data_IF_447369818916
#
_entry.id   IF_447369818916
#
_cell.length_a   1.000
_cell.length_b   1.000
_cell.length_c   1.000
_cell.angle_alpha   90.00
_cell.angle_beta   90.00
_cell.angle_gamma   90.00
#
_symmetry.space_group_name_H-M   'P 1'
#
loop_
_entity.id
_entity.type
_entity.pdbx_description
1 polymer ?
#
# COMPACT_ATOMS: atom_id res chain seq x y z
N UNK A 1 2.94 9.91 -11.31
CA UNK A 1 2.10 11.12 -10.65
C UNK A 1 2.04 11.27 -9.26
N UNK A 2 1.47 10.17 -8.77
CA UNK A 2 0.96 9.95 -7.76
C UNK A 2 2.51 10.12 -6.39
N UNK A 3 3.70 9.80 -7.33
CA UNK A 3 4.87 9.83 -6.27
C UNK A 3 5.44 11.26 -6.21
N UNK A 4 5.41 12.05 -7.31
CA UNK A 4 5.71 13.26 -6.97
C UNK A 4 4.80 14.19 -6.31
N UNK A 5 3.59 14.12 -6.08
CA UNK A 5 2.46 15.34 -5.79
C UNK A 5 2.09 14.72 -4.19
N UNK A 6 2.59 13.62 -3.57
CA UNK A 6 2.85 13.36 -1.82
C UNK A 6 3.78 14.70 -1.39
N UNK A 7 4.77 15.07 -1.96
CA UNK A 7 5.62 15.82 -1.29
C UNK A 7 4.90 17.11 -1.13
N UNK A 8 4.80 17.58 -2.49
CA UNK A 8 4.51 19.21 -2.60
C UNK A 8 3.04 19.57 -1.37
N UNK A 9 1.76 18.45 -1.84
CA UNK A 9 0.61 18.38 -0.72
C UNK A 9 0.78 18.22 0.32
N UNK A 10 1.56 17.33 0.80
CA UNK A 10 2.00 17.27 2.38
C UNK A 10 2.79 18.47 3.04
N UNK A 11 3.42 18.98 2.29
CA UNK A 11 4.49 20.45 2.64
C UNK A 11 3.22 21.57 2.93
N UNK A 12 2.41 21.21 1.60
CA UNK A 12 0.96 22.52 1.96
C UNK A 12 -0.02 22.16 2.86
N UNK A 13 -0.49 21.44 3.59
CA UNK A 13 -1.74 20.67 4.54
C UNK A 13 -0.51 20.59 6.16
N UNK A 14 1.03 20.32 5.84
CA UNK A 14 1.73 20.53 6.95
C UNK A 14 1.58 22.11 7.42
N UNK A 15 2.22 23.17 6.36
CA UNK A 15 1.52 24.71 6.68
C UNK A 15 0.38 24.94 7.13
N UNK A 16 -0.33 24.49 7.02
CA UNK A 16 -2.10 24.61 8.37
C UNK A 16 -2.15 23.87 8.99
N UNK A 17 -1.21 22.73 9.65
CA UNK A 17 -1.21 21.90 10.81
C UNK A 17 -0.36 22.79 11.85
N UNK A 18 0.94 23.46 11.38
CA UNK A 18 1.62 24.60 12.04
C UNK A 18 1.06 25.42 12.44
N UNK A 19 0.51 26.19 11.56
CA UNK A 19 -0.69 27.75 11.84
C UNK A 19 -1.52 26.93 13.30
N UNK A 20 -2.19 25.85 13.18
CA UNK A 20 -3.68 25.56 14.13
C UNK A 20 -3.06 24.75 15.20
N UNK A 21 -1.79 24.38 15.55
CA UNK A 21 -1.16 23.96 16.93
C UNK A 21 0.39 24.93 17.64
N UNK A 22 0.23 24.98 18.69
CA UNK A 22 1.33 25.28 19.92
C UNK A 22 2.05 23.94 19.44
N UNK A 23 3.24 23.81 19.33
CA UNK A 23 4.33 22.76 19.53
C UNK A 23 3.99 22.20 20.36
N UNK A 24 3.50 20.93 20.29
CA UNK A 24 4.15 19.70 22.00
C UNK A 24 4.90 18.72 21.18
N UNK A 25 5.89 18.47 21.91
CA UNK A 25 7.22 17.55 21.88
C UNK A 25 6.15 16.70 22.56
N UNK A 26 6.20 15.42 22.41
CA UNK A 26 5.30 14.08 22.60
C UNK A 26 6.05 12.64 22.49
N UNK A 27 6.89 12.78 22.96
CA UNK A 27 7.70 11.44 23.34
C UNK A 27 7.16 10.13 23.84
N UNK A 28 6.48 9.55 23.28
CA UNK A 28 5.74 8.57 23.77
C UNK A 28 5.99 6.96 22.84
N UNK A 29 6.12 5.68 23.99
CA UNK A 29 7.25 4.86 23.94
C UNK A 29 6.23 3.49 22.88
N UNK A 30 7.03 3.36 21.66
CA UNK A 30 6.93 2.38 20.69
C UNK A 30 6.34 0.82 21.14
N UNK A 31 5.51 0.45 20.23
CA UNK A 31 4.66 -0.74 19.80
C UNK A 31 5.20 -1.30 18.21
N UNK A 32 5.71 -1.76 18.37
CA UNK A 32 6.74 -1.81 16.58
C UNK A 32 5.88 -2.82 15.79
N UNK A 33 5.24 -1.79 14.42
CA UNK A 33 4.89 -2.53 13.25
C UNK A 33 5.39 -2.22 12.65
N UNK A 34 5.51 -3.56 11.48
CA UNK A 34 6.14 -3.62 10.02
C UNK A 34 7.27 -3.34 9.52
N UNK A 35 7.16 -1.45 9.46
CA UNK A 35 7.47 -0.95 8.98
C UNK A 35 8.93 0.36 9.48
N UNK A 36 8.90 -0.02 10.84
CA UNK A 36 10.02 0.48 11.35
C UNK A 36 11.31 0.86 10.71
N UNK A 37 11.83 1.83 10.67
CA UNK A 37 13.40 1.29 9.94
C UNK A 37 14.26 1.12 10.40
N UNK A 38 15.37 0.89 9.88
CA UNK A 38 16.68 -0.30 10.49
C UNK A 38 17.30 0.31 11.61
N UNK A 39 17.03 0.25 13.13
CA UNK A 39 18.14 0.18 14.28
C UNK A 39 18.77 -1.14 14.94
N UNK A 40 18.62 -1.64 14.18
CA UNK A 40 19.27 -3.15 14.60
C UNK A 40 19.88 -3.75 13.68
N UNK A 41 21.23 -3.81 13.35
CA UNK A 41 21.75 -4.38 12.29
C UNK A 41 21.60 -6.07 12.94
N UNK A 42 20.67 -6.40 12.51
CA UNK A 42 20.40 -8.10 12.38
C UNK A 42 21.15 -8.53 11.04
N UNK A 43 22.34 -8.90 11.14
CA UNK A 43 22.73 -9.56 9.72
C UNK A 43 21.69 -10.33 9.39
N UNK A 44 21.17 -10.32 7.95
CA UNK A 44 20.42 -11.04 7.60
C UNK A 44 21.23 -12.51 6.93
N UNK A 45 21.07 -12.70 7.81
CA UNK A 45 21.84 -14.95 7.58
C UNK A 45 21.33 -14.82 6.31
N UNK A 46 22.26 -15.75 5.22
CA UNK A 46 21.90 -16.40 4.44
C UNK A 46 20.40 -17.25 4.76
N UNK A 47 20.43 -18.01 5.77
CA UNK A 47 19.76 -18.76 6.42
C UNK A 47 18.47 -18.09 6.62
N UNK A 48 18.42 -17.06 7.21
CA UNK A 48 16.90 -15.96 7.29
C UNK A 48 16.34 -15.88 6.00
N UNK A 49 17.37 -15.28 4.95
CA UNK A 49 16.76 -15.12 3.96
C UNK A 49 16.02 -16.29 3.03
N UNK A 50 16.96 -17.42 3.16
CA UNK A 50 16.07 -18.75 2.72
C UNK A 50 14.84 -18.77 3.12
N UNK A 51 14.55 -19.08 5.02
CA UNK A 51 13.89 -19.41 5.45
C UNK A 51 12.91 -18.36 5.05
N UNK A 52 12.60 -17.32 4.59
CA UNK A 52 11.36 -15.89 4.63
C UNK A 52 10.84 -16.26 3.02
N UNK A 53 12.42 -16.42 2.34
CA UNK A 53 11.55 -17.22 0.73
C UNK A 53 10.76 -18.57 0.70
N UNK A 54 11.05 -19.38 1.47
CA UNK A 54 10.48 -20.70 1.45
C UNK A 54 9.22 -20.24 2.45
N UNK A 55 8.68 -19.54 3.40
CA UNK A 55 7.75 -19.14 3.76
C UNK A 55 6.60 -18.28 2.62
N UNK A 56 7.49 -17.61 1.82
CA UNK A 56 6.69 -17.08 1.27
C UNK A 56 6.05 -17.95 -0.04
N UNK A 57 7.09 -19.00 -0.44
CA UNK A 57 6.96 -20.04 -1.12
C UNK A 57 5.50 -21.03 -0.65
N UNK A 58 5.92 -21.16 0.47
CA UNK A 58 4.74 -22.17 0.90
C UNK A 58 3.20 -21.36 1.32
N UNK A 59 3.32 -20.02 1.60
CA UNK A 59 1.49 -19.28 1.27
C UNK A 59 1.22 -18.93 0.40
N UNK A 60 2.76 -18.97 -1.28
CA UNK A 60 2.05 -19.27 -2.53
C UNK A 60 0.87 -20.44 -2.78
N UNK A 61 2.07 -21.41 -2.77
CA UNK A 61 1.46 -23.14 -3.08
C UNK A 61 0.11 -23.12 -2.23
N UNK A 62 0.24 -23.08 -0.94
CA UNK A 62 -1.11 -23.35 -0.07
C UNK A 62 -2.39 -22.23 -0.33
N UNK A 63 -1.48 -21.17 -0.47
CA UNK A 63 -2.57 -20.29 -1.21
C UNK A 63 -3.46 -20.35 -2.68
N UNK A 64 -2.70 -20.80 -3.07
CA UNK A 64 -3.48 -21.26 -4.85
C UNK A 64 -4.35 -22.83 -5.08
N UNK A 65 -3.54 -23.47 -3.92
CA UNK A 65 -4.50 -24.82 -3.53
C UNK A 65 -5.88 -24.25 -2.80
N UNK A 66 -5.63 -23.49 -2.13
CA UNK A 66 -7.22 -23.09 -1.61
C UNK A 66 -7.99 -22.02 -2.41
N UNK A 67 -7.27 -21.24 -2.96
CA UNK A 67 -8.19 -20.54 -4.35
C UNK A 67 -8.36 -21.58 -5.31
N UNK A 68 -7.93 -22.30 -5.66
CA UNK A 68 -8.67 -23.58 -5.95
C UNK A 68 -9.72 -24.77 -5.92
N UNK A 69 -9.77 -24.31 -4.84
CA UNK A 69 -11.20 -25.25 -3.61
C UNK A 69 -12.39 -24.18 -3.96
N UNK A 70 -11.95 -22.81 -3.77
CA UNK A 70 -12.88 -22.08 -3.95
C UNK A 70 -13.69 -21.73 -5.07
N UNK A 71 -12.68 -21.77 -5.85
CA UNK A 71 -13.03 -21.84 -7.74
C UNK A 71 -14.79 -22.21 -8.00
N UNK A 72 -15.51 -21.54 -8.61
CA UNK A 72 -16.80 -21.71 -9.22
C UNK A 72 -17.63 -21.88 -7.74
N UNK A 73 -17.68 -21.62 -6.48
CA UNK A 73 -18.20 -21.12 -5.23
C UNK A 73 -18.70 -20.20 -5.46
N UNK A 74 -19.87 -19.76 -4.95
CA UNK A 74 -20.31 -18.46 -4.44
C UNK A 74 -19.28 -17.59 -3.72
N UNK A 75 -18.63 -17.93 -2.89
CA UNK A 75 -17.55 -17.74 -2.20
C UNK A 75 -16.36 -17.23 -2.96
N UNK A 76 -16.00 -17.42 -4.49
CA UNK A 76 -14.77 -16.97 -5.14
C UNK A 76 -14.29 -15.98 -4.56
N UNK A 77 -13.09 -16.05 -4.15
CA UNK A 77 -12.47 -14.77 -3.77
C UNK A 77 -10.76 -14.45 -4.98
N UNK A 78 -10.69 -13.59 -5.08
CA UNK A 78 -9.42 -13.22 -5.51
C UNK A 78 -8.49 -13.84 -5.09
N UNK A 79 -7.09 -14.95 -6.22
CA UNK A 79 -6.24 -15.55 -6.14
C UNK A 79 -5.26 -15.15 -4.65
N UNK A 80 -4.78 -13.41 -4.72
CA UNK A 80 -4.03 -13.08 -3.92
C UNK A 80 -4.86 -13.03 -2.47
N UNK A 81 -6.15 -12.78 -2.14
CA UNK A 81 -6.65 -12.89 -0.49
C UNK A 81 -6.17 -14.62 -0.11
N UNK A 82 -6.46 -15.13 -0.76
CA UNK A 82 -5.91 -16.93 -0.58
C UNK A 82 -4.88 -16.90 0.44
N UNK A 83 -3.69 -16.35 -0.65
CA UNK A 83 -2.20 -16.50 -0.45
C UNK A 83 -2.19 -15.36 0.82
N UNK A 84 -2.99 -14.16 0.77
CA UNK A 84 -2.56 -13.56 2.18
C UNK A 84 -3.04 -13.94 3.27
N UNK A 85 -4.53 -14.78 3.86
CA UNK A 85 -4.92 -15.44 3.97
C UNK A 85 -4.31 -16.63 4.91
N UNK A 86 -3.18 -17.38 4.03
CA UNK A 86 -2.54 -18.08 4.30
C UNK A 86 -1.35 -17.72 5.26
N UNK A 87 -1.11 -16.71 4.60
CA UNK A 87 0.53 -16.20 5.22
C UNK A 87 -0.13 -15.59 7.00
N UNK A 88 -1.44 -14.55 7.00
CA UNK A 88 -2.25 -14.50 8.42
C UNK A 88 -1.84 -15.32 9.72
N UNK A 89 -2.48 -16.61 8.71
CA UNK A 89 -2.93 -17.91 9.72
C UNK A 89 -1.58 -18.78 9.74
N UNK A 90 -0.06 -18.65 8.89
CA UNK A 90 0.89 -19.37 8.78
C UNK A 90 1.62 -18.40 10.28
N UNK A 91 1.81 -16.85 9.69
CA UNK A 91 2.03 -15.91 11.16
C UNK A 91 1.59 -16.04 12.24
N UNK A 92 0.06 -16.84 12.44
CA UNK A 92 -0.44 -16.36 13.85
C UNK A 92 -0.04 -18.11 14.20
N UNK A 93 0.19 -19.43 13.88
CA UNK A 93 0.43 -20.85 14.07
C UNK A 93 1.91 -20.77 14.47
N UNK A 94 3.40 -19.54 13.94
CA UNK A 94 4.37 -19.43 13.94
C UNK A 94 4.26 -18.94 15.09
N UNK A 95 3.82 -17.69 15.20
CA UNK A 95 4.02 -16.70 16.44
C UNK A 95 3.26 -17.20 18.01
N UNK A 96 2.34 -19.08 17.87
CA UNK A 96 2.43 -19.54 18.79
C UNK A 96 3.04 -20.91 19.01
N UNK A 97 4.09 -20.89 18.35
CA UNK A 97 5.51 -21.72 18.50
C UNK A 97 6.26 -20.92 19.20
N UNK A 98 6.31 -20.01 19.02
CA UNK A 98 7.20 -18.97 19.24
C UNK A 98 8.45 -18.85 18.68
N UNK A 99 8.07 -18.96 17.63
CA UNK A 99 9.02 -18.29 16.22
C UNK A 99 8.55 -17.49 15.41
N UNK A 100 9.43 -16.02 15.42
CA UNK A 100 9.41 -15.04 14.81
C UNK A 100 10.08 -15.15 13.41
N UNK A 101 9.52 -14.32 12.33
CA UNK A 101 9.66 -14.28 11.15
C UNK A 101 10.40 -13.09 10.80
N UNK A 102 11.64 -13.69 10.19
CA UNK A 102 12.71 -12.21 10.42
C UNK A 102 12.18 -11.40 9.53
N UNK A 103 11.61 -10.00 10.53
CA UNK A 103 10.80 -9.15 9.65
C UNK A 103 11.87 -8.33 8.34
N UNK A 104 13.15 -8.01 8.80
CA UNK A 104 14.21 -7.52 7.90
C UNK A 104 14.08 -8.42 6.53
N UNK A 105 14.18 -10.15 6.82
CA UNK A 105 13.88 -10.02 5.48
C UNK A 105 13.00 -10.21 4.83
N UNK A 106 11.60 -10.37 5.35
CA UNK A 106 10.25 -9.55 4.54
C UNK A 106 10.78 -8.44 3.85
N UNK A 107 10.66 -7.64 4.98
CA UNK A 107 11.29 -6.20 4.25
C UNK A 107 11.76 -5.84 3.48
N UNK A 108 13.38 -6.91 2.81
CA UNK A 108 14.15 -6.67 2.21
C UNK A 108 13.66 -7.06 0.70
N UNK A 109 13.00 -8.85 0.94
CA UNK A 109 12.57 -9.17 -0.27
C UNK A 109 11.16 -8.27 -1.22
N UNK A 110 10.03 -7.85 0.41
CA UNK A 110 9.18 -6.65 -0.05
C UNK A 110 9.44 -5.83 -0.93
N UNK A 111 10.77 -4.53 -0.50
CA UNK A 111 10.88 -3.97 -1.21
C UNK A 111 11.88 -4.48 -2.88
N UNK A 112 12.27 -5.34 -3.01
CA UNK A 112 13.11 -6.00 -3.91
C UNK A 112 11.77 -6.69 -4.93
N UNK A 113 10.99 -6.92 -4.22
CA UNK A 113 9.69 -7.25 -5.35
C UNK A 113 8.88 -6.22 -5.80
N UNK A 114 9.08 -5.37 -5.25
CA UNK A 114 8.23 -3.96 -5.71
C UNK A 114 8.76 -3.28 -6.33
N UNK A 115 10.39 -3.14 -6.44
CA UNK A 115 10.80 -2.67 -7.45
C UNK A 115 11.11 -3.27 -8.80
N UNK A 116 10.89 -4.55 -8.35
CA UNK A 116 11.33 -5.22 -9.97
C UNK A 116 9.68 -5.51 -10.52
N UNK A 117 8.37 -5.35 -9.61
CA UNK A 117 7.28 -5.37 -9.99
C UNK A 117 7.12 -4.01 -11.05
N UNK A 118 7.43 -2.82 -10.27
CA UNK A 118 7.39 -1.41 -11.02
C UNK A 118 8.48 -1.86 -12.52
N UNK A 119 9.66 -2.49 -12.26
CA UNK A 119 10.32 -1.78 -13.69
C UNK A 119 9.53 -2.98 -14.50
N UNK A 120 9.04 -4.21 -14.38
CA UNK A 120 8.35 -5.13 -15.19
C UNK A 120 7.23 -4.39 -16.03
N UNK A 121 6.04 -3.59 -15.21
CA UNK A 121 4.92 -2.72 -15.29
C UNK A 121 5.48 -1.69 -16.61
N UNK A 122 6.57 -0.89 -16.57
CA UNK A 122 7.15 0.41 -16.82
C UNK A 122 7.49 -0.82 -18.38
N UNK A 123 8.21 -1.89 -18.43
CA UNK A 123 8.83 -2.63 -19.77
C UNK A 123 7.67 -3.06 -20.34
N UNK A 124 6.65 -3.26 -20.13
CA UNK A 124 5.02 -4.10 -20.60
C UNK A 124 4.31 -2.86 -21.13
N UNK A 125 4.61 -1.43 -20.76
CA UNK A 125 3.59 -0.50 -21.62
C UNK A 125 4.02 0.61 -23.09
N UNK A 126 3.37 0.17 -23.76
CA UNK A 126 3.25 0.02 -25.11
C UNK A 126 3.39 1.72 -25.39
N UNK A 127 4.41 2.49 -24.82
CA UNK A 127 4.77 3.68 -25.08
C UNK A 127 4.08 4.70 -26.60
N UNK A 128 4.57 3.94 -27.68
CA UNK A 128 4.65 3.66 -28.84
C UNK A 128 2.87 4.18 -29.57
N UNK A 129 2.32 3.25 -28.85
CA UNK A 129 0.54 2.98 -28.88
C UNK A 129 0.07 4.38 -28.43
N UNK A 130 0.67 5.13 -27.57
CA UNK A 130 -0.19 5.47 -26.64
C UNK A 130 0.20 7.02 -26.90
N UNK A 131 1.46 6.96 -28.41
CA UNK A 131 2.08 8.59 -28.46
C UNK A 131 0.31 9.23 -29.44
N UNK A 132 -0.38 8.65 -30.18
CA UNK A 132 -0.93 8.59 -30.58
C UNK A 132 -2.34 9.46 -30.08
N UNK A 133 -2.36 8.35 -28.49
CA UNK A 133 -3.38 8.88 -27.98
C UNK A 133 -3.07 10.19 -27.01
N UNK A 134 -1.85 10.79 -27.09
CA UNK A 134 -0.85 11.25 -25.75
C UNK A 134 -1.51 12.26 -25.06
N UNK A 135 -2.41 13.54 -26.09
CA UNK A 135 -3.07 14.53 -25.88
C UNK A 135 -4.25 14.38 -25.39
N UNK A 136 -5.02 13.21 -25.34
CA UNK A 136 -6.53 12.81 -24.44
C UNK A 136 -5.57 12.54 -22.96
N UNK A 137 -5.03 11.49 -23.18
CA UNK A 137 -3.99 10.72 -21.91
C UNK A 137 -3.56 12.17 -20.79
N UNK A 138 -2.93 13.24 -21.51
CA UNK A 138 -2.38 14.04 -20.51
C UNK A 138 -3.68 15.13 -20.23
N UNK A 139 -5.05 15.38 -20.50
CA UNK A 139 -6.01 16.04 -20.34
C UNK A 139 -6.22 15.49 -19.30
N UNK A 140 -6.50 14.16 -19.08
CA UNK A 140 -7.15 12.95 -18.46
C UNK A 140 -6.23 12.87 -17.03
N UNK A 141 -4.57 12.46 -17.09
CA UNK A 141 -4.43 12.71 -15.88
C UNK A 141 -3.99 14.02 -15.54
N UNK A 142 -3.81 14.98 -15.97
CA UNK A 142 -4.08 16.78 -15.40
C UNK A 142 -5.41 16.61 -14.35
N UNK A 143 -6.53 16.50 -15.09
CA UNK A 143 -7.87 16.67 -14.89
C UNK A 143 -7.55 15.72 -13.57
N UNK A 144 -7.75 14.32 -13.49
CA UNK A 144 -7.25 13.64 -12.50
C UNK A 144 -6.52 14.08 -11.13
N UNK A 145 -5.45 14.56 -11.86
CA UNK A 145 -4.83 15.11 -11.06
C UNK A 145 -4.72 16.30 -9.70
N UNK A 146 -5.41 17.37 -10.78
CA UNK A 146 -6.17 18.48 -9.72
C UNK A 146 -7.19 18.34 -8.83
N UNK A 147 -8.41 16.62 -9.81
CA UNK A 147 -9.26 16.16 -8.53
C UNK A 147 -8.91 15.28 -7.58
N UNK A 148 -7.72 15.03 -7.28
CA UNK A 148 -7.41 14.46 -6.48
C UNK A 148 -6.53 15.22 -5.22
N UNK A 149 -6.08 16.07 -6.04
CA UNK A 149 -5.45 17.29 -5.21
C UNK A 149 -6.54 17.93 -3.68
N UNK A 150 -7.44 18.16 -5.21
CA UNK A 150 -8.58 18.95 -4.52
C UNK A 150 -9.11 17.77 -3.39
N UNK A 151 -9.73 17.34 -3.24
CA UNK A 151 -10.03 15.70 -2.84
C UNK A 151 -9.00 15.69 -1.57
N UNK A 152 -8.21 14.94 -1.86
CA UNK A 152 -7.15 15.00 -0.65
C UNK A 152 -7.03 16.22 0.52
N UNK A 153 -7.23 17.46 -0.18
CA UNK A 153 -7.07 18.48 0.95
C UNK A 153 -8.19 19.17 1.49
N UNK A 154 -9.59 19.06 0.45
CA UNK A 154 -10.46 19.45 0.55
C UNK A 154 -11.68 18.54 1.53
N UNK A 155 -11.33 17.44 1.24
CA UNK A 155 -12.48 16.11 1.84
C UNK A 155 -11.16 15.04 2.73
N UNK A 156 -10.21 14.35 2.47
CA UNK A 156 -9.24 13.60 3.39
C UNK A 156 -8.76 14.09 4.53
N UNK A 157 -8.16 15.19 4.21
CA UNK A 157 -7.30 16.26 5.57
C UNK A 157 -8.54 16.49 6.67
N UNK A 158 -9.21 17.01 6.55
CA UNK A 158 -10.40 17.75 7.33
C UNK A 158 -11.53 16.39 7.72
N UNK A 159 -11.73 15.30 7.12
CA UNK A 159 -12.29 14.13 7.48
C UNK A 159 -11.19 13.39 8.73
N UNK A 160 -10.12 13.28 8.47
CA UNK A 160 -9.19 13.27 9.28
C UNK A 160 -8.71 13.46 10.53
N UNK A 161 -9.48 14.77 10.72
CA UNK A 161 -8.97 15.46 12.02
C UNK A 161 -8.13 16.74 11.70
N UNK A 162 -7.58 17.11 10.61
CA UNK A 162 -7.03 18.31 10.40
C UNK A 162 -5.01 18.07 11.48
N UNK A 163 -4.53 16.85 11.53
CA UNK A 163 -3.42 16.81 12.59
C UNK A 163 -2.49 16.46 11.54
N UNK A 164 -1.24 15.85 11.95
CA UNK A 164 -0.01 15.12 11.41
C UNK A 164 -0.25 14.18 10.81
N UNK A 165 -1.01 12.71 11.18
CA UNK A 165 -1.50 11.89 10.69
C UNK A 165 -2.27 11.94 9.62
N UNK A 166 -3.74 12.95 9.18
CA UNK A 166 -4.07 13.86 8.14
C UNK A 166 -3.13 14.25 7.61
N UNK A 167 -2.14 14.29 7.67
CA UNK A 167 -1.18 14.84 6.38
C UNK A 167 -0.27 13.86 5.98
N UNK A 168 0.14 12.99 6.50
CA UNK A 168 0.58 11.38 5.49
C UNK A 168 -0.39 11.15 5.10
N UNK A 169 -1.55 10.67 5.98
CA UNK A 169 -2.68 10.05 4.79
C UNK A 169 -3.08 10.41 3.88
N UNK A 170 -3.11 11.70 3.99
CA UNK A 170 -3.46 12.42 2.77
C UNK A 170 -2.31 12.62 1.43
N UNK A 171 -1.51 12.17 1.85
CA UNK A 171 -0.13 11.97 0.99
C UNK A 171 -0.17 10.77 0.51
N UNK A 172 -0.71 9.82 1.18
CA UNK A 172 -0.53 8.81 1.04
C UNK A 172 -1.68 8.05 0.12
N UNK A 173 -3.12 9.08 0.33
CA UNK A 173 -4.44 8.98 -0.30
C UNK A 173 -3.80 9.28 -1.78
N UNK A 174 -3.28 10.84 -2.11
CA UNK A 174 -2.91 11.22 -3.55
C UNK A 174 -1.72 9.92 -4.21
N UNK A 175 -1.11 9.01 -3.71
CA UNK A 175 -0.18 8.41 -3.65
C UNK A 175 -0.80 6.84 -4.49
N UNK A 176 -2.12 6.59 -3.68
CA UNK A 176 -2.72 5.12 -4.14
C UNK A 176 -4.20 5.81 -5.32
N UNK A 177 -4.62 6.82 -5.04
CA UNK A 177 -4.97 7.60 -5.81
C UNK A 177 -5.16 7.55 -7.18
N UNK A 178 -3.52 8.24 -7.69
CA UNK A 178 -2.72 8.35 -8.69
C UNK A 178 -1.89 7.49 -9.27
N UNK A 179 -2.02 6.33 -8.63
CA UNK A 179 -0.84 5.05 -8.84
C UNK A 179 -1.50 3.85 -8.08
N UNK A 180 -0.71 3.52 -7.03
CA UNK A 180 -0.87 2.65 -6.60
C UNK A 180 -0.56 2.20 -5.15
N UNK A 181 -0.85 0.75 -3.92
CA UNK A 181 -0.11 1.01 -2.73
C UNK A 181 0.95 1.39 -2.85
N UNK A 182 2.41 1.18 -3.42
CA UNK A 182 3.31 1.00 -3.51
C UNK A 182 3.73 2.86 -3.69
N UNK A 183 2.88 3.35 -4.70
CA UNK A 183 3.15 5.06 -4.65
C UNK A 183 2.79 5.72 -3.65
N UNK A 184 1.84 5.06 -2.77
CA UNK A 184 1.27 5.67 -1.04
C UNK A 184 2.62 5.52 -0.50
N UNK A 185 2.99 4.13 -0.02
CA UNK A 185 4.04 3.74 0.80
C UNK A 185 5.34 4.80 0.37
N UNK A 186 6.01 5.16 -0.65
CA UNK A 186 6.76 6.13 -1.14
C UNK A 186 7.01 7.36 -0.75
N UNK A 187 5.19 8.00 -0.93
CA UNK A 187 4.68 9.17 -0.44
C UNK A 187 5.08 9.55 1.06
N UNK A 188 4.11 8.41 1.63
CA UNK A 188 4.10 8.34 3.00
C UNK A 188 6.34 8.46 3.77
N UNK A 189 6.79 7.46 3.00
CA UNK A 189 8.38 7.54 3.87
C UNK A 189 8.61 8.68 3.20
N UNK A 190 8.70 9.98 2.36
CA UNK A 190 9.33 10.64 1.85
C UNK A 190 8.47 12.06 2.84
N UNK A 191 7.59 11.67 3.43
CA UNK A 191 6.70 12.81 4.15
C UNK A 191 7.54 12.71 5.69
N UNK A 192 7.49 11.10 6.13
CA UNK A 192 7.85 10.35 7.08
C UNK A 192 9.55 10.23 7.96
N UNK A 193 10.13 10.23 7.00
CA UNK A 193 11.81 10.80 6.86
C UNK A 193 12.55 12.19 6.84
N UNK A 194 11.03 12.61 6.94
CA UNK A 194 11.21 14.11 7.22
C UNK A 194 10.96 15.08 8.51
N UNK A 195 9.61 14.76 8.79
CA UNK A 195 8.55 15.11 9.82
C UNK A 195 8.30 14.14 11.02
N UNK A 196 8.84 12.99 11.01
CA UNK A 196 8.61 12.13 12.40
C UNK A 196 7.34 10.59 11.47
N UNK A 197 7.40 9.98 12.12
CA UNK A 197 6.82 8.93 11.83
C UNK A 197 5.29 8.74 12.33
N UNK A 198 4.75 8.01 11.10
CA UNK A 198 2.88 7.93 11.73
C UNK A 198 2.54 7.02 11.82
N UNK A 199 2.24 6.68 12.71
CA UNK A 199 1.66 5.07 12.80
C UNK A 199 0.26 4.42 12.48
N UNK A 200 -0.72 5.43 12.68
CA UNK A 200 -1.59 5.21 12.32
C UNK A 200 -1.64 5.43 10.85
N UNK A 201 -0.82 6.51 9.86
CA UNK A 201 -1.16 5.89 8.30
C UNK A 201 -0.35 4.69 7.89
N UNK A 202 0.58 4.21 8.67
CA UNK A 202 0.99 3.13 8.21
C UNK A 202 0.51 1.99 8.51
N UNK A 203 -0.69 2.01 9.13
CA UNK A 203 -1.44 0.89 9.27
C UNK A 203 -2.98 0.90 8.84
N UNK A 204 -3.23 1.96 8.41
CA UNK A 204 -4.43 1.81 7.79
C UNK A 204 -4.02 1.74 6.44
N UNK A 205 -3.05 2.42 5.69
CA UNK A 205 -3.13 2.49 4.25
C UNK A 205 -2.56 1.10 3.36
N UNK A 206 -2.12 0.48 4.14
CA UNK A 206 -1.81 -0.70 3.69
C UNK A 206 -3.42 -1.76 3.73
N UNK A 207 -3.99 -1.93 4.60
CA UNK A 207 -5.11 -2.15 4.73
C UNK A 207 -6.15 -2.28 4.46
N UNK A 208 -6.61 -0.41 3.59
CA UNK A 208 -7.38 0.42 2.78
C UNK A 208 -6.58 -0.18 1.99
N UNK A 209 -6.07 0.50 1.23
CA UNK A 209 -4.77 0.76 -0.26
C UNK A 209 -5.09 -0.69 -0.88
N UNK A 210 -4.72 -1.82 -0.18
CA UNK A 210 -4.33 -3.18 -0.60
C UNK A 210 -5.40 -4.10 -0.70
N UNK A 211 -5.85 -4.32 0.67
CA UNK A 211 -6.70 -5.66 1.15
C UNK A 211 -8.14 -5.16 1.11
N UNK A 212 -8.56 -3.92 1.42
CA UNK A 212 -10.19 -4.00 0.87
C UNK A 212 -10.87 -3.53 -0.34
N UNK A 213 -9.57 -2.44 -0.92
CA UNK A 213 -9.86 -2.04 -2.15
C UNK A 213 -10.16 -3.21 -3.02
N UNK A 214 -9.24 -4.09 -2.92
CA UNK A 214 -9.05 -5.60 -4.18
C UNK A 214 -10.30 -6.44 -3.52
N UNK A 215 -10.84 -6.47 -2.30
CA UNK A 215 -12.52 -6.96 -2.35
C UNK A 215 -13.42 -6.40 -2.73
N UNK A 216 -13.62 -5.26 -2.15
CA UNK A 216 -14.59 -4.46 -2.83
C UNK A 216 -14.55 -4.78 -4.83
N UNK A 217 -12.82 -4.17 -4.74
CA UNK A 217 -12.89 -4.51 -6.51
C UNK A 217 -13.76 -5.74 -7.09
N UNK A 218 -13.20 -6.50 -6.49
CA UNK A 218 -13.40 -8.13 -6.83
C UNK A 218 -14.86 -8.43 -7.00
N UNK A 219 -15.99 -7.88 -5.69
CA UNK A 219 -17.16 -7.42 -5.70
C UNK A 219 -17.74 -6.94 -6.92
N UNK A 220 -17.03 -5.75 -7.04
CA UNK A 220 -17.68 -4.89 -7.80
C UNK A 220 -18.09 -5.45 -8.85
N UNK A 221 -16.78 -5.91 -9.59
CA UNK A 221 -16.56 -6.62 -11.07
C UNK A 221 -17.47 -7.65 -11.02
N UNK A 222 -17.63 -8.64 -10.29
CA UNK A 222 -18.41 -9.50 -10.66
C UNK A 222 -20.00 -9.62 -10.07
N UNK A 223 -20.47 -8.15 -9.54
CA UNK A 223 -21.80 -7.84 -9.31
C UNK A 223 -22.38 -7.15 -10.68
N UNK A 224 -21.19 -6.77 -11.73
CA UNK A 224 -21.56 -5.75 -12.59
C UNK A 224 -21.74 -7.07 -14.10
N UNK A 225 -21.27 -7.87 -14.16
CA UNK A 225 -21.27 -9.05 -15.01
C UNK A 225 -21.71 -9.73 -14.71
N UNK A 226 -23.09 -10.33 -13.35
CA UNK A 226 -24.28 -10.41 -13.36
C UNK A 226 -25.17 -9.90 -13.42
N UNK A 227 -25.23 -8.41 -14.05
CA UNK A 227 -25.96 -7.59 -14.29
C UNK A 227 -26.28 -8.62 -15.85
N UNK A 228 -27.88 -8.04 -16.17
CA UNK A 228 -28.81 -8.92 -16.79
C UNK A 228 -28.17 -8.72 -18.43
N UNK A 229 -27.45 -7.17 -18.57
CA UNK A 229 -26.83 -7.08 -20.02
C UNK A 229 -25.84 -7.33 -20.54
N UNK A 230 -25.20 -8.19 -19.60
CA UNK A 230 -24.09 -8.93 -19.74
C UNK A 230 -24.48 -10.63 -20.23
N UNK A 231 -25.60 -11.57 -20.50
CA UNK A 231 -26.00 -12.06 -20.13
C UNK A 231 -26.79 -12.49 -21.62
#
# INVERSE_FOLDING_TARGET
>A
MGGVLGGPVARLLMRRVRTTEPAQEGDQPTQAVVFEEPKAEQPTTPGAFIATLAMISVCLVAGEFVYGLLAGTSFELPPFVCVLFVGVFLNNVLALAGIRPAQHAIALLGNVSLALFLGMALMTLDLWGLAALALPVIVILAAQTVLMIAYAVFVTFPVMGRDYDAVVLSAAHCGIGLGATPTAIANMQAVTTRFGHSHVAFLIVPMTGAFFIDIVNALVIKGFLMLPIFN
#
